data_IF_728774959511
#
_entry.id   IF_728774959511
#
_cell.length_a   1.000
_cell.length_b   1.000
_cell.length_c   1.000
_cell.angle_alpha   90.00
_cell.angle_beta   90.00
_cell.angle_gamma   90.00
#
_symmetry.space_group_name_H-M   'P 1'
#
loop_
_entity.id
_entity.type
_entity.pdbx_description
1 polymer ?
#
# COMPACT_ATOMS: atom_id res chain seq x y z
N UNK A 1 -19.31 5.16 4.60
CA UNK A 1 -18.15 4.86 4.27
C UNK A 1 -17.29 6.38 5.10
N UNK A 2 -16.32 6.60 5.66
CA UNK A 2 -15.51 7.35 6.68
C UNK A 2 -14.16 7.29 5.88
N UNK A 3 -13.56 8.05 5.31
CA UNK A 3 -12.13 8.21 4.59
C UNK A 3 -11.47 9.25 5.45
N UNK A 4 -10.42 8.39 5.57
CA UNK A 4 -9.15 8.91 6.76
C UNK A 4 -8.20 9.33 6.03
N UNK A 5 -7.60 10.49 5.33
CA UNK A 5 -6.50 11.14 4.64
C UNK A 5 -5.13 11.54 5.26
N UNK A 6 -4.10 10.05 5.24
CA UNK A 6 -2.90 11.15 6.23
C UNK A 6 -2.08 11.76 5.55
N UNK A 7 -1.00 12.34 5.96
CA UNK A 7 0.43 12.65 5.57
C UNK A 7 1.48 11.70 5.33
N UNK A 8 2.01 11.41 4.38
CA UNK A 8 2.67 10.20 4.40
C UNK A 8 4.25 10.41 4.41
N UNK A 9 4.31 11.43 4.28
CA UNK A 9 5.61 12.78 4.01
C UNK A 9 5.72 13.57 5.16
N UNK A 10 6.52 12.85 6.24
CA UNK A 10 6.05 13.90 7.34
C UNK A 10 7.75 14.25 8.09
N UNK A 11 8.89 14.37 7.58
CA UNK A 11 10.17 14.20 7.36
C UNK A 11 10.67 14.63 6.53
N UNK A 12 10.81 16.13 6.06
CA UNK A 12 11.59 17.20 5.02
C UNK A 12 12.68 16.57 4.88
N UNK A 13 12.81 15.98 3.30
CA UNK A 13 14.12 15.60 2.90
C UNK A 13 14.15 13.65 3.01
N UNK A 14 13.52 13.23 3.82
CA UNK A 14 13.30 12.14 3.67
C UNK A 14 12.22 10.76 3.33
N UNK A 15 12.59 10.55 2.66
CA UNK A 15 11.58 9.78 1.79
C UNK A 15 11.38 8.03 2.81
N UNK A 16 10.38 8.18 3.35
CA UNK A 16 10.09 7.49 4.42
C UNK A 16 9.39 5.96 4.32
N UNK A 17 8.49 5.95 2.30
CA UNK A 17 8.24 4.82 1.80
C UNK A 17 6.86 4.62 3.08
N UNK A 18 6.42 4.92 4.09
CA UNK A 18 5.31 4.43 5.01
C UNK A 18 5.58 3.42 5.97
N UNK A 19 7.48 3.60 6.14
CA UNK A 19 7.78 2.59 6.83
C UNK A 19 8.50 3.10 7.95
N UNK A 20 8.74 2.30 9.08
CA UNK A 20 9.92 2.48 10.37
C UNK A 20 11.15 2.73 9.83
N UNK A 21 11.82 3.93 9.78
CA UNK A 21 13.65 4.58 9.81
C UNK A 21 13.63 4.12 10.79
N UNK A 22 14.87 3.25 11.43
CA UNK A 22 15.59 3.55 12.37
C UNK A 22 16.16 4.43 12.84
N UNK A 23 15.72 5.13 14.03
CA UNK A 23 16.82 6.26 14.67
C UNK A 23 16.37 7.98 13.88
N UNK A 24 15.19 7.49 13.00
CA UNK A 24 14.22 8.60 12.60
C UNK A 24 12.99 8.78 13.07
N UNK A 25 11.98 8.18 12.40
CA UNK A 25 10.42 7.82 12.12
C UNK A 25 9.95 6.69 12.42
N UNK A 26 8.95 6.57 12.72
CA UNK A 26 7.82 5.28 13.26
C UNK A 26 6.38 5.86 12.00
N UNK A 27 6.84 5.81 10.31
CA UNK A 27 5.90 6.19 9.75
C UNK A 27 4.65 4.81 10.12
N UNK A 28 4.76 3.84 9.43
CA UNK A 28 4.39 2.33 9.41
C UNK A 28 3.28 2.73 10.97
N UNK A 29 4.16 2.49 12.05
CA UNK A 29 3.24 2.66 13.39
C UNK A 29 2.66 3.66 14.25
N UNK A 30 2.93 4.83 13.22
CA UNK A 30 2.20 5.86 13.13
C UNK A 30 0.71 5.67 12.26
N UNK A 31 0.89 5.11 11.05
CA UNK A 31 -0.47 4.69 10.82
C UNK A 31 -1.55 3.93 11.13
N UNK A 32 -0.67 2.73 11.87
CA UNK A 32 -1.30 1.81 12.38
C UNK A 32 -2.09 1.64 13.66
N UNK A 33 -0.95 2.66 14.53
CA UNK A 33 -1.82 2.47 15.93
C UNK A 33 -2.35 4.30 16.19
N UNK A 34 -1.29 5.11 15.78
CA UNK A 34 -1.79 6.41 16.36
C UNK A 34 -2.81 7.45 15.76
N UNK A 35 -2.97 7.38 13.98
CA UNK A 35 -3.65 7.92 13.58
C UNK A 35 -5.18 6.96 13.83
N UNK A 36 -5.45 5.51 13.40
CA UNK A 36 -6.46 5.05 13.82
C UNK A 36 -7.30 5.39 14.93
N UNK A 37 -6.28 5.52 16.23
CA UNK A 37 -6.85 5.84 17.61
C UNK A 37 -7.08 7.40 17.30
N UNK A 38 -6.77 8.30 16.77
CA UNK A 38 -7.54 9.66 16.48
C UNK A 38 -8.09 9.87 15.89
N UNK A 39 -8.52 9.11 14.79
CA UNK A 39 -9.87 8.71 14.27
C UNK A 39 -10.99 7.81 14.46
N UNK A 40 -10.52 7.37 15.45
CA UNK A 40 -11.85 6.17 16.33
C UNK A 40 -12.07 7.26 17.17
N UNK A 41 -11.83 8.54 18.00
CA UNK A 41 -12.39 9.66 18.50
C UNK A 41 -13.68 9.98 17.87
N UNK A 42 -13.62 10.64 16.62
CA UNK A 42 -14.48 11.17 15.36
C UNK A 42 -15.45 10.34 15.13
N UNK A 43 -15.13 9.45 14.94
CA UNK A 43 -16.05 8.21 13.62
C UNK A 43 -16.99 6.90 14.21
N UNK A 44 -16.29 6.73 15.87
CA UNK A 44 -16.86 5.78 16.46
C UNK A 44 -16.47 4.59 15.35
N UNK A 45 -15.80 3.54 17.02
CA UNK A 45 -15.02 2.43 16.38
C UNK A 45 -15.75 0.96 16.39
N UNK A 46 -15.95 1.11 15.49
CA UNK A 46 -16.34 -1.00 15.38
C UNK A 46 -15.93 -1.66 15.28
N UNK A 47 -15.75 -2.94 15.34
CA UNK A 47 -14.56 -3.86 15.18
C UNK A 47 -14.65 -4.44 13.84
N UNK A 48 -14.88 -3.66 12.65
CA UNK A 48 -14.42 -4.17 11.09
C UNK A 48 -13.07 -3.52 11.42
N UNK A 49 -12.54 -4.59 10.24
CA UNK A 49 -11.28 -4.26 10.16
C UNK A 49 -11.25 -2.97 8.71
N UNK A 50 -10.18 -2.17 8.49
CA UNK A 50 -10.34 -1.26 7.43
C UNK A 50 -9.64 -1.50 6.47
N UNK A 51 -9.76 -0.55 5.56
CA UNK A 51 -9.34 -0.80 3.76
C UNK A 51 -8.20 0.18 3.71
N UNK A 52 -6.98 0.26 2.99
CA UNK A 52 -6.45 1.05 2.75
C UNK A 52 -6.52 1.20 1.16
N UNK A 53 -6.34 2.16 0.73
CA UNK A 53 -6.16 3.02 -0.62
C UNK A 53 -5.07 4.10 -1.35
N UNK A 54 -4.27 4.09 -1.63
CA UNK A 54 -3.21 4.70 -2.28
C UNK A 54 -2.88 4.83 -3.77
N UNK A 55 -2.39 6.28 -4.67
CA UNK A 55 -1.64 6.13 -5.18
C UNK A 55 0.00 6.30 -5.16
N UNK A 56 0.40 5.58 -6.59
CA UNK A 56 1.72 5.90 -6.73
C UNK A 56 2.62 5.01 -5.40
N UNK A 57 3.87 6.32 -4.83
CA UNK A 57 3.76 5.77 -2.80
C UNK A 57 3.08 5.51 -1.92
N UNK A 58 1.58 6.13 -2.34
CA UNK A 58 0.53 5.85 -1.36
C UNK A 58 0.07 4.28 -1.74
N UNK A 59 0.07 3.77 -3.22
CA UNK A 59 -0.41 2.76 -3.71
C UNK A 59 0.84 1.20 -2.86
N UNK A 60 1.84 1.53 -2.29
CA UNK A 60 3.15 0.86 -2.10
C UNK A 60 2.53 0.97 -0.74
N UNK A 61 2.42 2.05 -0.11
CA UNK A 61 1.66 2.12 1.29
C UNK A 61 0.75 1.60 1.45
N UNK A 62 -0.25 1.01 0.96
CA UNK A 62 -1.66 0.85 0.58
C UNK A 62 -1.61 -1.08 1.07
N UNK A 63 -0.74 -1.56 0.21
CA UNK A 63 -0.45 -2.80 -0.04
C UNK A 63 0.45 -3.04 0.78
N UNK A 64 1.42 -2.74 1.53
CA UNK A 64 2.38 -2.64 2.15
C UNK A 64 1.63 -2.62 3.82
N UNK A 65 1.19 -1.96 4.33
CA UNK A 65 0.09 -1.49 5.69
C UNK A 65 -0.94 -3.00 5.74
N UNK A 66 -1.49 -2.80 4.80
CA UNK A 66 -2.25 -3.90 4.77
C UNK A 66 -2.23 -5.59 4.86
N UNK A 67 -0.98 -5.58 4.19
CA UNK A 67 -0.07 -7.21 3.96
C UNK A 67 0.37 -7.77 5.27
N UNK A 68 1.12 -6.38 6.00
CA UNK A 68 1.87 -6.44 7.63
C UNK A 68 0.85 -6.46 8.52
N UNK A 69 -0.38 -5.53 8.65
CA UNK A 69 -1.40 -5.49 9.53
C UNK A 69 -2.53 -6.21 9.31
N UNK A 70 -2.63 -7.41 8.96
CA UNK A 70 -3.95 -8.12 8.53
C UNK A 70 -4.86 -8.56 9.23
N UNK A 71 -4.84 -7.92 10.61
CA UNK A 71 -5.39 -8.06 11.48
C UNK A 71 -6.17 -6.97 11.82
N UNK A 72 -5.85 -5.70 11.09
CA UNK A 72 -6.10 -4.17 10.98
C UNK A 72 -7.05 -3.89 10.23
N UNK A 73 -6.82 -4.86 8.72
CA UNK A 73 -7.09 -4.27 7.43
C UNK A 73 -7.59 -5.54 6.35
N UNK A 74 -8.20 -6.10 5.79
CA UNK A 74 -8.44 -6.90 4.73
C UNK A 74 -8.65 -6.54 3.50
N UNK A 75 -8.38 -5.30 3.19
CA UNK A 75 -8.58 -5.03 1.59
C UNK A 75 -7.73 -3.89 1.32
N UNK A 76 -6.46 -3.86 0.41
CA UNK A 76 -5.70 -2.72 -0.43
C UNK A 76 -6.42 -2.68 -1.82
N UNK A 77 -6.34 -1.67 -1.94
CA UNK A 77 -6.24 -1.04 -3.85
C UNK A 77 -4.75 -0.12 -3.88
N UNK A 78 -3.92 -0.57 -4.37
CA UNK A 78 -2.85 0.41 -5.32
C UNK A 78 -3.00 0.66 -6.38
N UNK A 79 -3.20 1.64 -6.56
CA UNK A 79 -3.39 2.70 -7.61
C UNK A 79 -1.75 2.56 -8.54
N UNK A 80 -1.71 2.75 -9.76
CA UNK A 80 -0.02 3.44 -9.61
C UNK A 80 0.94 2.56 -9.02
N UNK A 81 0.75 2.01 -8.15
CA UNK A 81 1.64 1.19 -6.76
C UNK A 81 2.69 0.24 -7.69
N UNK A 82 4.16 0.09 -6.47
CA UNK A 82 4.71 -0.55 -6.78
C UNK A 82 4.95 -1.45 -5.52
N UNK A 83 5.69 -2.47 -5.37
CA UNK A 83 5.97 -3.82 -4.52
C UNK A 83 6.98 -4.23 -3.66
N UNK A 84 7.79 -3.10 -3.42
CA UNK A 84 8.95 -3.25 -2.95
C UNK A 84 9.28 -1.66 -2.37
N UNK A 85 9.84 -1.70 -1.34
CA UNK A 85 10.64 0.11 -1.35
C UNK A 85 10.90 0.62 -2.47
N UNK A 86 11.00 1.73 -3.25
CA UNK A 86 11.94 2.66 -3.85
C UNK A 86 12.04 3.49 -3.36
N UNK A 87 13.05 3.95 -2.04
CA UNK A 87 13.42 5.28 -1.42
C UNK A 87 14.01 6.53 -2.81
N UNK A 88 13.76 7.30 -2.58
CA UNK A 88 13.90 8.42 -3.39
C UNK A 88 15.00 9.64 -3.04
N UNK A 89 15.14 9.45 -1.49
CA UNK A 89 16.00 10.38 -0.57
C UNK A 89 16.27 10.09 0.55
N UNK A 90 16.87 10.70 1.59
CA UNK A 90 17.61 10.50 2.38
C UNK A 90 17.60 8.95 3.47
N UNK A 91 18.04 7.89 2.61
CA UNK A 91 18.03 6.78 3.38
C UNK A 91 20.08 6.53 2.55
N UNK A 92 20.40 5.60 2.78
CA UNK A 92 21.85 5.09 2.80
C UNK A 92 21.89 3.82 2.22
N UNK A 93 23.03 3.85 1.47
CA UNK A 93 22.72 2.30 0.37
C UNK A 93 22.32 1.15 1.31
N UNK A 94 22.74 1.04 2.65
CA UNK A 94 22.82 0.18 3.58
C UNK A 94 21.81 -0.07 4.13
N UNK A 95 21.67 1.14 4.62
CA UNK A 95 19.46 0.79 5.34
C UNK A 95 18.80 0.52 4.50
N UNK A 96 18.63 0.75 3.12
CA UNK A 96 18.19 0.54 1.97
C UNK A 96 18.08 -1.00 1.67
N UNK A 97 18.77 -1.48 1.55
CA UNK A 97 18.96 -3.12 1.31
C UNK A 97 18.38 -3.74 2.72
N UNK A 98 18.46 -3.63 4.01
CA UNK A 98 18.26 -3.64 5.23
C UNK A 98 16.55 -3.43 5.37
N UNK A 99 15.87 -2.28 4.61
CA UNK A 99 14.57 -1.97 4.83
C UNK A 99 14.17 -2.96 3.74
N UNK A 100 14.37 -3.13 2.16
CA UNK A 100 13.64 -3.95 1.29
C UNK A 100 13.81 -5.43 1.48
N UNK A 101 14.57 -6.29 2.53
CA UNK A 101 14.54 -7.17 3.06
C UNK A 101 13.27 -7.08 4.16
N UNK A 102 13.64 -6.22 5.27
CA UNK A 102 12.49 -6.05 5.94
C UNK A 102 11.11 -6.29 6.07
N UNK A 103 11.13 -5.68 4.92
CA UNK A 103 9.60 -5.32 3.86
C UNK A 103 9.45 -6.26 2.91
N UNK A 104 9.74 -7.34 2.76
CA UNK A 104 9.42 -7.97 1.75
C UNK A 104 8.36 -8.64 1.91
N UNK A 105 7.39 -8.34 1.32
CA UNK A 105 6.08 -8.60 1.17
C UNK A 105 5.85 -9.81 1.07
N UNK A 106 6.42 -10.43 0.24
CA UNK A 106 5.95 -12.33 -0.38
C UNK A 106 6.50 -12.98 0.90
N UNK A 107 7.71 -12.88 1.88
CA UNK A 107 7.99 -13.40 3.18
C UNK A 107 7.11 -12.78 4.25
N UNK A 108 6.86 -11.74 4.67
CA UNK A 108 5.40 -11.86 5.29
C UNK A 108 4.46 -12.36 4.95
N UNK A 109 4.05 -12.17 3.59
CA UNK A 109 2.17 -13.05 3.38
C UNK A 109 2.47 -14.93 3.57
N UNK A 110 4.28 -15.08 2.97
CA UNK A 110 4.64 -16.88 3.58
C UNK A 110 4.13 -17.18 4.76
N UNK A 111 4.54 -15.87 6.04
CA UNK A 111 4.37 -16.21 7.07
C UNK A 111 3.32 -15.77 8.41
N UNK A 112 1.93 -15.50 7.23
CA UNK A 112 0.70 -15.15 7.76
C UNK A 112 -0.27 -16.00 7.38
N UNK A 113 -1.51 -16.38 8.50
CA UNK A 113 -2.22 -17.03 8.41
C UNK A 113 -3.64 -16.39 7.93
N UNK A 114 -3.79 -15.07 7.94
CA UNK A 114 -5.05 -14.28 7.77
C UNK A 114 -4.51 -14.14 6.34
N UNK A 115 -6.01 -13.61 4.92
CA UNK A 115 -5.98 -13.04 3.89
C UNK A 115 -6.54 -12.03 3.89
N UNK A 116 -5.76 -10.80 3.48
CA UNK A 116 -6.32 -9.69 2.53
C UNK A 116 -6.65 -9.98 1.09
N UNK A 117 -7.39 -8.89 0.63
CA UNK A 117 -7.80 -8.86 -0.96
C UNK A 117 -6.87 -7.74 -1.41
N UNK A 118 -6.14 -8.04 -2.39
CA UNK A 118 -5.75 -6.87 -3.02
C UNK A 118 -6.25 -6.68 -4.67
N UNK A 119 -6.43 -5.14 -4.82
CA UNK A 119 -6.59 -4.57 -6.05
C UNK A 119 -5.20 -3.69 -6.80
N UNK A 120 -4.35 -4.15 -7.71
CA UNK A 120 -3.51 -3.70 -8.42
C UNK A 120 -4.46 -2.85 -9.35
N UNK A 121 -4.68 -1.46 -9.95
CA UNK A 121 -4.57 -0.99 -10.76
C UNK A 121 -3.36 -0.78 -12.08
N UNK A 122 -2.98 -1.00 -12.95
CA UNK A 122 -1.54 -0.71 -13.49
C UNK A 122 -1.84 -0.23 -14.69
N UNK A 123 -0.51 0.75 -15.40
CA UNK A 123 -0.47 0.66 -16.64
C UNK A 123 -0.22 -0.35 -17.79
N UNK A 124 -0.64 -0.50 -18.60
CA UNK A 124 -0.11 -0.88 -19.91
C UNK A 124 1.72 -0.93 -20.46
N UNK A 125 1.46 0.99 -19.91
CA UNK A 125 3.25 1.18 -20.28
C UNK A 125 4.28 0.10 -19.55
N UNK A 126 4.62 -0.12 -19.81
CA UNK A 126 6.03 -0.84 -19.25
C UNK A 126 7.10 -0.42 -18.53
N UNK A 127 6.80 0.50 -17.12
CA UNK A 127 7.08 1.96 -16.27
C UNK A 127 7.50 0.82 -15.75
N UNK A 128 8.42 1.69 -14.14
CA UNK A 128 8.60 1.02 -12.86
C UNK A 128 7.73 0.29 -12.20
N UNK A 129 6.62 0.92 -12.19
CA UNK A 129 5.21 0.21 -11.24
C UNK A 129 4.85 -1.11 -11.63
N UNK A 130 4.93 -0.77 -12.99
CA UNK A 130 4.37 -2.18 -13.68
C UNK A 130 4.89 -3.09 -13.51
N UNK A 131 6.54 -3.12 -13.95
CA UNK A 131 7.65 -4.08 -13.82
C UNK A 131 7.97 -4.45 -12.30
N UNK A 132 7.04 -3.90 -11.46
CA UNK A 132 7.21 -4.21 -10.09
C UNK A 132 6.12 -4.69 -9.97
N UNK A 133 4.93 -4.50 -10.24
CA UNK A 133 3.35 -5.62 -9.98
C UNK A 133 3.78 -7.10 -10.23
N UNK A 134 4.63 -7.01 -12.25
CA UNK A 134 4.94 -8.06 -12.49
C UNK A 134 5.51 -9.21 -11.93
N UNK A 135 6.90 -8.14 -11.31
CA UNK A 135 7.84 -9.08 -10.61
C UNK A 135 7.17 -9.85 -8.84
N UNK A 136 5.63 -8.98 -8.33
CA UNK A 136 5.12 -9.20 -7.43
C UNK A 136 4.32 -10.26 -8.09
N UNK A 137 2.97 -10.52 -8.73
CA UNK A 137 2.75 -11.29 -9.67
C UNK A 137 3.11 -12.98 -9.44
N UNK A 138 4.70 -12.33 -10.00
CA UNK A 138 5.28 -14.08 -10.30
C UNK A 138 5.83 -14.21 -9.17
N UNK A 139 6.03 -14.05 -7.77
CA UNK A 139 6.04 -14.63 -6.12
C UNK A 139 5.39 -14.58 -5.84
N UNK A 140 3.72 -14.60 -5.70
CA UNK A 140 2.83 -14.35 -4.68
C UNK A 140 1.99 -15.82 -4.88
N UNK A 141 2.09 -16.31 -6.47
CA UNK A 141 1.19 -17.57 -5.98
C UNK A 141 -0.39 -17.32 -5.82
N UNK A 142 -0.88 -18.06 -5.14
CA UNK A 142 -2.04 -18.34 -4.45
C UNK A 142 -1.64 -17.76 -3.02
N UNK A 143 -0.79 -17.09 -2.51
CA UNK A 143 -0.49 -16.58 -1.11
C UNK A 143 -2.43 -15.34 -0.51
N UNK A 144 -2.44 -14.70 -1.70
CA UNK A 144 -3.57 -14.30 -1.46
C UNK A 144 -4.55 -13.58 -2.96
N UNK A 145 -5.61 -13.49 -2.73
CA UNK A 145 -6.31 -12.66 -4.03
C UNK A 145 -6.15 -11.58 -4.56
N UNK A 146 -5.59 -11.98 -5.54
CA UNK A 146 -4.86 -10.38 -5.79
C UNK A 146 -5.54 -10.34 -7.48
N UNK A 147 -6.46 -8.86 -7.24
CA UNK A 147 -6.76 -8.37 -8.54
C UNK A 147 -6.38 -7.70 -9.70
N UNK A 148 -6.29 -7.57 -10.83
CA UNK A 148 -5.97 -6.86 -11.71
C UNK A 148 -6.73 -6.17 -12.59
N UNK A 149 -6.21 -4.85 -12.78
CA UNK A 149 -7.08 -3.89 -13.84
C UNK A 149 -5.51 -3.28 -14.60
N UNK A 150 -5.72 -3.39 -15.78
CA UNK A 150 -4.80 -2.74 -16.81
C UNK A 150 -5.64 -1.55 -17.50
N UNK A 151 -5.00 -0.27 -17.19
CA UNK A 151 -5.36 0.74 -18.10
C UNK A 151 -4.22 0.80 -19.70
N UNK A 152 -5.11 0.92 -20.79
CA UNK A 152 -4.31 1.21 -21.88
C UNK A 152 -3.15 2.41 -22.47
N UNK A 153 -3.81 3.21 -21.22
CA UNK A 153 -2.80 4.43 -21.52
C UNK A 153 -2.20 4.59 -19.93
N UNK A 154 -1.43 5.57 -19.83
CA UNK A 154 -0.48 5.21 -18.48
C UNK A 154 0.45 6.90 -18.11
N UNK A 155 1.66 6.40 -17.91
CA UNK A 155 2.32 7.17 -16.95
C UNK A 155 2.08 7.88 -15.32
N UNK A 156 2.47 8.51 -15.53
CA UNK A 156 3.00 8.95 -14.13
C UNK A 156 2.03 10.26 -13.48
N UNK A 157 0.56 9.78 -14.22
CA UNK A 157 0.13 11.51 -14.69
C UNK A 157 -1.45 11.24 -13.62
N UNK A 158 -1.71 11.59 -12.74
CA UNK A 158 -2.96 11.77 -11.94
C UNK A 158 -4.46 12.07 -12.44
N UNK A 159 -4.11 12.77 -13.46
CA UNK A 159 -5.28 13.17 -14.44
C UNK A 159 -5.35 11.56 -15.63
N UNK A 160 -5.05 10.93 -15.89
CA UNK A 160 -4.91 9.33 -16.36
C UNK A 160 -5.94 8.48 -15.34
N UNK A 161 -5.15 8.64 -14.08
CA UNK A 161 -5.42 7.76 -12.78
C UNK A 161 -7.04 8.33 -11.93
N UNK A 162 -7.31 9.12 -12.51
CA UNK A 162 -8.04 10.16 -11.19
C UNK A 162 -9.66 8.98 -11.26
N UNK A 163 -9.99 8.75 -13.35
CA UNK A 163 -10.96 7.81 -13.16
C UNK A 163 -11.34 6.57 -12.65
N UNK A 164 -9.89 6.02 -12.26
CA UNK A 164 -10.09 4.61 -11.65
C UNK A 164 -10.15 4.82 -9.82
N UNK A 165 -9.89 6.08 -9.84
CA UNK A 165 -10.12 6.06 -7.98
C UNK A 165 -11.57 5.58 -7.65
N UNK A 166 -12.81 6.07 -8.58
CA UNK A 166 -14.12 5.15 -8.26
C UNK A 166 -14.15 3.87 -8.33
N UNK A 167 -13.18 2.92 -9.07
CA UNK A 167 -13.58 1.67 -9.53
C UNK A 167 -12.50 1.03 -8.18
N UNK A 168 -11.66 1.93 -7.49
CA UNK A 168 -11.26 1.64 -6.53
C UNK A 168 -12.27 1.51 -5.20
N UNK A 169 -12.53 2.75 -4.84
CA UNK A 169 -13.78 2.31 -3.36
C UNK A 169 -14.85 1.55 -3.76
N UNK A 170 -15.76 1.65 -5.03
CA UNK A 170 -16.63 0.35 -5.18
C UNK A 170 -16.05 -1.15 -4.96
N UNK A 171 -14.73 -1.54 -5.38
CA UNK A 171 -14.51 -2.59 -5.08
C UNK A 171 -14.04 -2.86 -3.15
N UNK A 172 -14.11 -2.06 -2.93
CA UNK A 172 -13.32 -1.80 -1.30
C UNK A 172 -15.23 -1.66 -0.97
N UNK A 173 -16.03 -1.27 -1.21
CA UNK A 173 -17.31 -1.75 -0.52
C UNK A 173 -17.64 -2.13 -0.82
N UNK A 174 -17.77 -3.42 -1.81
CA UNK A 174 -18.10 -4.64 -2.22
C UNK A 174 -18.12 -5.62 -1.66
N UNK A 175 -19.10 -6.24 -0.57
CA UNK A 175 -18.80 -7.36 0.09
C UNK A 175 -18.05 -8.41 -0.83
N UNK A 176 -18.55 -9.19 -1.98
CA UNK A 176 -17.97 -10.26 -2.64
C UNK A 176 -16.93 -9.75 -3.54
N UNK A 177 -16.45 -8.75 -3.29
CA UNK A 177 -15.00 -8.45 -4.50
C UNK A 177 -13.94 -8.30 -3.41
#
# INVERSE_FOLDING_TARGET
TVLVVPAINVVPGLDTECLNIPGEVDVETWLTSDMKSFAAKFIGVDNRKWATFGYSTGGWCAAELSIRHQDQFDRAVSLAGYFSPAFSAGITSDERKQLIQQYDLINTLKASTNQIKLLAIYSAQNDFETKSLIRFQAKIGDLIPLKTIEIPEGGHNIQVWRPYVYTGFEWISNANS
#
